data_IF_302856315942
#
_entry.id   IF_302856315942
#
_cell.length_a   1.000
_cell.length_b   1.000
_cell.length_c   1.000
_cell.angle_alpha   90.00
_cell.angle_beta   90.00
_cell.angle_gamma   90.00
#
_symmetry.space_group_name_H-M   'P 1'
#
loop_
_entity.id
_entity.type
_entity.pdbx_description
1 polymer ?
#
# COMPACT_ATOMS: atom_id res chain seq x y z
N UNK A 1 -23.37 25.63 -22.30
CA UNK A 1 -22.54 27.04 -21.65
C UNK A 1 -20.66 26.70 -21.52
N UNK A 2 -20.14 27.50 -21.67
CA UNK A 2 -18.41 27.46 -21.74
C UNK A 2 -18.32 28.01 -20.36
N UNK A 3 -17.76 27.20 -19.70
CA UNK A 3 -17.22 27.62 -17.87
C UNK A 3 -15.55 27.90 -18.29
N UNK A 4 -14.81 28.62 -18.76
CA UNK A 4 -13.44 29.17 -17.90
C UNK A 4 -13.13 28.89 -16.90
N UNK A 5 -11.63 28.30 -16.87
CA UNK A 5 -11.21 27.79 -15.70
C UNK A 5 -9.57 28.62 -15.86
N UNK A 6 -9.14 29.02 -15.00
CA UNK A 6 -7.51 28.67 -15.51
C UNK A 6 -6.46 28.04 -14.50
N UNK A 7 -5.92 27.48 -14.66
CA UNK A 7 -4.62 26.41 -15.11
C UNK A 7 -3.95 27.04 -14.05
N UNK A 8 -3.47 26.25 -12.81
CA UNK A 8 -2.58 26.91 -12.41
C UNK A 8 -1.36 26.56 -12.14
N UNK A 9 0.03 26.82 -12.31
CA UNK A 9 1.33 25.77 -12.24
C UNK A 9 1.64 25.45 -10.19
N UNK A 10 2.15 24.31 -10.75
CA UNK A 10 2.28 24.17 -9.08
C UNK A 10 3.78 23.51 -9.25
N UNK A 11 4.21 23.32 -8.33
CA UNK A 11 5.96 22.98 -8.10
C UNK A 11 5.78 22.17 -7.83
N UNK A 12 7.24 21.15 -8.58
CA UNK A 12 6.93 19.62 -8.67
C UNK A 12 6.40 18.84 -7.62
N UNK A 13 5.78 17.83 -7.29
CA UNK A 13 5.39 17.67 -5.86
C UNK A 13 4.29 16.57 -6.42
N UNK A 14 3.74 15.63 -5.25
CA UNK A 14 3.42 14.95 -5.21
C UNK A 14 1.73 14.43 -5.18
N UNK A 15 1.28 16.02 -5.38
CA UNK A 15 0.25 16.89 -5.32
C UNK A 15 -1.22 15.68 -5.64
N UNK A 16 -0.95 14.68 -6.34
CA UNK A 16 -2.24 14.33 -6.86
C UNK A 16 -3.59 13.82 -5.81
N UNK A 17 -3.93 14.09 -5.53
CA UNK A 17 -5.48 13.67 -4.71
C UNK A 17 -6.95 14.48 -5.01
N UNK A 18 -7.57 13.38 -4.91
CA UNK A 18 -7.44 12.43 -3.67
C UNK A 18 -6.55 11.33 -4.00
N UNK A 19 -6.02 10.62 -2.96
CA UNK A 19 -5.64 9.15 -3.77
C UNK A 19 -5.70 8.20 -2.40
N UNK A 20 -6.07 6.95 -2.88
CA UNK A 20 -6.65 5.98 -1.79
C UNK A 20 -5.42 5.53 -1.07
N UNK A 21 -5.99 4.40 0.32
CA UNK A 21 -5.05 4.28 1.25
C UNK A 21 -5.29 3.09 0.96
N UNK A 22 -4.43 2.35 1.32
CA UNK A 22 -4.88 0.82 1.33
C UNK A 22 -3.43 0.20 2.34
N UNK A 23 -3.67 -1.03 2.49
CA UNK A 23 -2.81 -1.92 3.14
C UNK A 23 -1.98 -3.00 2.10
N UNK A 24 -0.73 -2.68 2.12
CA UNK A 24 0.37 -3.67 1.08
C UNK A 24 0.27 -4.84 2.39
N UNK A 25 0.37 -6.30 1.74
CA UNK A 25 0.80 -7.32 2.54
C UNK A 25 1.26 -7.81 1.76
N UNK A 26 3.00 -8.64 2.75
CA UNK A 26 4.13 -9.47 1.80
C UNK A 26 4.06 -10.28 3.08
N UNK A 27 5.38 -11.93 2.72
CA UNK A 27 5.23 -12.49 3.36
C UNK A 27 6.51 -13.28 2.46
N UNK A 28 7.84 -13.76 3.40
CA UNK A 28 8.44 -14.06 2.57
C UNK A 28 9.68 -15.22 4.31
N UNK A 29 10.43 -16.46 3.92
CA UNK A 29 11.02 -16.96 4.79
C UNK A 29 10.15 -16.51 6.25
N UNK A 30 8.95 -16.96 6.65
CA UNK A 30 8.12 -16.86 7.52
C UNK A 30 8.13 -15.19 8.49
N UNK A 31 8.55 -14.59 7.39
CA UNK A 31 8.28 -13.04 8.19
C UNK A 31 7.50 -12.38 7.03
N UNK A 32 6.44 -11.46 8.22
CA UNK A 32 5.45 -11.13 7.83
C UNK A 32 5.22 -9.56 7.47
N UNK A 33 4.59 -9.13 6.56
CA UNK A 33 4.29 -7.33 7.08
C UNK A 33 3.50 -6.76 6.78
N UNK A 34 2.78 -5.93 6.80
CA UNK A 34 1.92 -4.58 5.60
C UNK A 34 2.13 -3.29 6.32
N UNK A 35 1.94 -2.99 5.07
CA UNK A 35 2.44 -1.50 5.04
C UNK A 35 1.01 -0.51 4.23
N UNK A 36 1.47 0.88 4.87
CA UNK A 36 0.54 1.70 4.43
C UNK A 36 0.85 2.11 3.27
N UNK A 37 -0.47 2.16 2.05
CA UNK A 37 0.29 2.71 1.30
C UNK A 37 -0.70 4.05 0.35
N UNK A 38 -0.58 4.73 -0.43
CA UNK A 38 -1.43 6.13 -1.00
C UNK A 38 -1.21 5.89 -2.60
N UNK A 39 -0.21 5.61 -2.85
CA UNK A 39 0.79 5.41 -4.56
C UNK A 39 0.20 4.08 -5.20
N UNK A 40 -1.19 3.76 -5.33
CA UNK A 40 -1.97 2.59 -6.06
C UNK A 40 -3.18 2.99 -7.00
N UNK A 41 -2.88 2.21 -8.12
CA UNK A 41 -4.33 2.32 -8.26
C UNK A 41 -4.33 1.29 -9.64
N UNK A 42 -5.58 1.31 -10.46
CA UNK A 42 -6.15 0.45 -11.36
C UNK A 42 -4.49 0.83 -12.41
N UNK A 43 -4.06 -0.43 -13.08
CA UNK A 43 -3.17 -0.36 -13.95
C UNK A 43 -3.80 -0.67 -15.11
N UNK A 44 -4.54 -1.76 -15.37
CA UNK A 44 -5.35 -2.60 -16.37
C UNK A 44 -6.49 -3.02 -16.00
N UNK A 45 -7.34 -3.17 -17.51
CA UNK A 45 -8.85 -3.43 -16.56
C UNK A 45 -8.37 -5.06 -17.23
N UNK A 46 -8.26 -5.12 -18.46
CA UNK A 46 -8.25 -6.61 -18.91
C UNK A 46 -7.15 -7.12 -19.93
N UNK A 47 -6.17 -7.62 -18.74
CA UNK A 47 -6.62 -8.86 -17.66
C UNK A 47 -6.29 -7.51 -16.24
N UNK A 48 -6.84 -7.61 -15.44
CA UNK A 48 -7.19 -6.61 -13.74
C UNK A 48 -5.82 -6.85 -13.41
N UNK A 49 -5.26 -5.35 -13.65
CA UNK A 49 -3.83 -5.26 -12.72
C UNK A 49 -4.39 -3.74 -11.89
N UNK A 50 -3.64 -4.08 -10.89
CA UNK A 50 -3.42 -2.85 -9.57
C UNK A 50 -1.78 -2.60 -9.77
N UNK A 51 -1.58 -1.25 -9.71
CA UNK A 51 -0.21 -0.70 -9.57
C UNK A 51 0.32 -0.28 -8.32
N UNK A 52 1.13 -1.07 -7.81
CA UNK A 52 1.99 -0.13 -6.17
C UNK A 52 3.40 0.27 -6.15
N UNK A 53 3.39 1.76 -6.09
CA UNK A 53 4.88 2.27 -5.67
C UNK A 53 5.09 2.07 -4.52
N UNK A 54 6.56 0.95 -4.46
CA UNK A 54 6.74 1.00 -3.59
C UNK A 54 8.51 1.50 -3.31
N UNK A 55 8.82 2.17 -2.26
CA UNK A 55 10.30 2.95 -2.01
C UNK A 55 10.97 1.68 -1.29
N UNK A 56 12.13 1.35 -2.48
CA UNK A 56 13.71 0.16 -2.26
C UNK A 56 13.74 0.46 -0.43
N UNK A 57 13.37 1.41 0.76
CA UNK A 57 13.92 1.75 1.63
C UNK A 57 12.48 0.90 2.82
N UNK A 58 11.53 0.84 2.14
CA UNK A 58 10.46 -0.25 2.86
C UNK A 58 10.80 -1.58 2.92
N UNK A 59 10.42 -2.09 4.05
CA UNK A 59 10.97 -3.76 4.63
C UNK A 59 9.88 -4.17 3.58
N UNK A 60 8.97 -3.99 3.49
CA UNK A 60 8.04 -4.49 2.41
C UNK A 60 8.52 -4.66 0.79
N UNK A 61 9.14 -3.85 0.47
CA UNK A 61 10.06 -3.46 -0.26
C UNK A 61 10.55 -5.65 -0.74
N UNK A 62 11.58 -5.54 0.08
CA UNK A 62 12.32 -6.50 0.39
C UNK A 62 11.86 -7.93 0.24
N UNK A 63 10.51 -8.26 0.81
CA UNK A 63 9.75 -9.31 1.23
C UNK A 63 8.85 -9.24 -0.42
N UNK A 64 8.28 -8.23 -0.63
CA UNK A 64 7.73 -8.22 -2.39
C UNK A 64 8.97 -8.77 -3.45
N UNK A 65 10.15 -8.66 -3.37
CA UNK A 65 11.01 -9.03 -4.68
C UNK A 65 11.21 -9.89 -4.28
N UNK A 66 11.41 -10.83 -2.81
CA UNK A 66 11.76 -12.41 -2.96
C UNK A 66 10.94 -12.73 -3.04
N UNK A 67 9.47 -12.58 -2.49
CA UNK A 67 8.13 -13.16 -2.95
C UNK A 67 7.92 -13.53 -4.23
N UNK A 68 7.60 -12.39 -4.83
CA UNK A 68 7.12 -11.84 -5.80
C UNK A 68 5.60 -12.70 -6.01
N UNK A 69 5.25 -12.00 -4.69
CA UNK A 69 3.81 -11.72 -4.40
C UNK A 69 3.35 -10.77 -3.80
N UNK A 70 2.54 -9.99 -3.60
CA UNK A 70 1.59 -9.27 -2.16
C UNK A 70 0.29 -8.89 -2.45
N UNK A 71 -0.06 -8.75 -1.39
CA UNK A 71 -1.88 -8.27 -1.07
C UNK A 71 -2.30 -6.71 -0.97
N UNK A 72 -3.75 -6.52 -1.62
CA UNK A 72 -3.95 -4.81 -1.11
C UNK A 72 -5.16 -5.38 -0.30
N UNK A 73 -4.91 -4.74 0.78
CA UNK A 73 -6.05 -4.77 1.83
C UNK A 73 -6.64 -3.42 1.84
N UNK A 74 -8.17 -3.23 1.85
CA UNK A 74 -9.05 -2.13 2.07
C UNK A 74 -8.89 -1.84 3.59
N UNK A 75 -8.37 -1.11 4.18
CA UNK A 75 -8.86 -0.82 5.36
C UNK A 75 -10.33 -0.29 5.67
N UNK A 76 -11.05 0.06 7.11
CA UNK A 76 -11.69 0.52 6.95
C UNK A 76 -11.93 1.32 7.75
N UNK A 77 -12.65 2.04 8.32
CA UNK A 77 -12.77 3.53 8.46
C UNK A 77 -12.51 3.24 10.64
N UNK A 78 -12.74 2.07 10.72
CA UNK A 78 -12.09 1.78 12.12
C UNK A 78 -10.84 1.35 12.58
N UNK A 79 -10.53 1.32 11.40
CA UNK A 79 -8.83 1.18 10.93
C UNK A 79 -7.74 2.01 10.99
N UNK A 80 -8.40 3.32 11.09
CA UNK A 80 -7.42 4.68 11.04
C UNK A 80 -6.48 4.96 11.57
N UNK A 81 -6.58 4.61 13.09
CA UNK A 81 -4.98 4.07 13.92
C UNK A 81 -4.04 3.30 13.41
N UNK A 82 -4.83 2.24 13.29
CA UNK A 82 -3.70 0.84 13.20
C UNK A 82 -3.12 1.38 11.38
N UNK A 83 -4.19 1.78 10.36
CA UNK A 83 -3.38 2.53 9.29
C UNK A 83 -2.23 2.98 9.09
N UNK A 84 -2.78 4.32 9.80
CA UNK A 84 -1.34 5.30 9.85
C UNK A 84 -0.63 4.89 10.75
N UNK A 85 -0.51 3.76 11.89
CA UNK A 85 0.46 3.71 12.57
C UNK A 85 2.08 2.69 11.39
N UNK A 86 0.64 1.79 10.60
CA UNK A 86 1.59 0.74 10.07
C UNK A 86 2.19 1.60 8.94
N UNK A 87 2.14 2.94 8.48
CA UNK A 87 2.43 3.50 7.32
C UNK A 87 3.89 4.55 8.19
N UNK A 88 3.98 4.73 9.47
CA UNK A 88 4.81 4.97 10.39
C UNK A 88 6.09 4.40 9.83
N UNK A 89 5.92 3.64 11.36
CA UNK A 89 7.04 2.20 11.62
C UNK A 89 7.46 1.40 10.95
N UNK A 90 8.37 0.78 10.59
CA UNK A 90 8.75 -0.31 9.77
C UNK A 90 8.95 -1.58 10.76
N UNK A 91 8.51 -2.52 9.89
CA UNK A 91 8.14 -4.12 9.92
C UNK A 91 9.75 -4.28 10.23
N UNK A 92 10.78 -3.72 10.18
CA UNK A 92 12.73 -4.38 10.62
C UNK A 92 12.67 -4.14 12.24
N UNK A 93 12.14 -3.02 12.54
CA UNK A 93 11.68 -2.21 13.79
C UNK A 93 10.36 -3.39 15.05
N UNK A 94 9.68 -3.48 14.64
CA UNK A 94 8.50 -3.98 15.18
C UNK A 94 7.50 -4.94 14.18
N UNK A 95 6.85 -5.67 14.91
CA UNK A 95 6.45 -6.80 14.14
C UNK A 95 4.59 -6.66 14.30
N UNK A 96 4.18 -6.30 13.14
CA UNK A 96 2.63 -5.79 12.96
C UNK A 96 1.88 -6.32 13.40
N UNK A 97 1.86 -7.54 13.55
CA UNK A 97 0.86 -8.87 14.25
C UNK A 97 0.31 -8.17 15.87
N UNK A 98 1.38 -7.35 16.36
CA UNK A 98 1.02 -6.70 17.60
C UNK A 98 -0.34 -5.62 16.84
N UNK A 99 -0.64 -5.23 15.91
CA UNK A 99 -1.80 -4.53 15.78
C UNK A 99 -2.93 -5.29 15.11
N UNK A 100 -2.27 -6.13 14.20
CA UNK A 100 -3.17 -6.56 13.48
C UNK A 100 -3.10 -7.96 13.25
N UNK A 101 -4.46 -8.92 12.78
CA UNK A 101 -4.45 -10.18 13.02
C UNK A 101 -4.10 -10.30 11.04
N UNK A 102 -3.27 -10.65 11.05
CA UNK A 102 -2.46 -10.99 9.40
C UNK A 102 -3.16 -12.36 9.27
N UNK A 103 -4.18 -12.48 8.15
CA UNK A 103 -4.09 -13.73 7.57
C UNK A 103 -3.89 -13.67 6.57
N UNK A 104 -3.51 -15.24 5.95
CA UNK A 104 -2.57 -15.57 4.94
C UNK A 104 -3.87 -15.17 3.48
N UNK A 105 -3.98 -14.58 2.60
CA UNK A 105 -4.54 -14.74 1.28
C UNK A 105 -4.79 -15.97 0.60
N UNK A 106 -6.06 -15.89 -0.03
CA UNK A 106 -6.37 -17.12 -0.65
C UNK A 106 -5.46 -17.91 -2.06
N UNK A 107 -4.93 -17.30 -2.58
CA UNK A 107 -3.81 -17.49 -3.53
C UNK A 107 -2.30 -17.64 -2.98
N UNK A 108 -1.75 -16.75 -2.40
CA UNK A 108 -0.42 -16.43 -1.93
C UNK A 108 -0.40 -16.08 -0.37
N UNK A 109 0.38 -16.32 -0.04
CA UNK A 109 1.26 -16.65 1.27
C UNK A 109 0.98 -15.42 2.17
N UNK A 110 1.45 -13.73 1.27
CA UNK A 110 0.95 -12.50 1.75
C UNK A 110 -0.30 -12.69 2.94
N UNK A 111 0.10 -12.30 3.83
CA UNK A 111 -1.52 -11.87 4.47
C UNK A 111 -2.24 -10.30 3.90
#
# INVERSE_FOLDING_TARGET
>A
MAVKRKKVLLNPREGLVPMPVVLVGAAHNGRKNVMTAAWVGVACSEPPMISVAIRPQRFTYGLVRASGEFTINLPSEEMLEETDWAGVVSGRKVDKAEWFTLVRGRKVKAP
#
